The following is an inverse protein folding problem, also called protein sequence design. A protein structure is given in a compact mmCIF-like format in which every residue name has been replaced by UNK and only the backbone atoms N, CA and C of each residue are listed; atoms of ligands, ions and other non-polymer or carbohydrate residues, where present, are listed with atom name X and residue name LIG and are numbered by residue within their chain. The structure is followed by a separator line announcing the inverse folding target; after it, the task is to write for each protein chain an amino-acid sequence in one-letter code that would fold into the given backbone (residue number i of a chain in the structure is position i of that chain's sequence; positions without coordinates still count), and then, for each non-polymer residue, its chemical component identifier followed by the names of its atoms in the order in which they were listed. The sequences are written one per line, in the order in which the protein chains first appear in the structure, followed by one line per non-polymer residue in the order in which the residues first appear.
data_IF_211553939428
#
_entry.id   IF_211553939428
#
_cell.length_a   1.000
_cell.length_b   1.000
_cell.length_c   1.000
_cell.angle_alpha   90.00
_cell.angle_beta   90.00
_cell.angle_gamma   90.00
#
_symmetry.space_group_name_H-M   'P 1'
#
loop_
_entity.id
_entity.type
_entity.pdbx_description
1 polymer ?
#
# COMPACT_ATOMS: atom_id res chain seq x y z
N UNK A 1 14.65 -26.45 66.57
CA UNK A 1 14.70 -24.87 66.90
C UNK A 1 15.82 -24.54 66.05
N UNK A 2 16.32 -24.04 65.26
CA UNK A 2 17.46 -23.42 64.83
C UNK A 2 17.53 -23.04 63.16
N UNK A 3 17.32 -21.72 63.00
CA UNK A 3 17.13 -21.20 61.80
C UNK A 3 18.52 -21.15 61.27
N UNK A 4 18.87 -21.44 59.78
CA UNK A 4 20.35 -20.99 59.24
C UNK A 4 19.84 -20.32 57.99
N UNK A 5 19.76 -18.91 57.68
CA UNK A 5 19.30 -17.77 56.92
C UNK A 5 20.97 -17.92 55.75
N UNK A 6 20.56 -18.44 54.62
CA UNK A 6 21.86 -18.37 53.44
C UNK A 6 21.36 -17.13 52.95
N UNK A 7 22.27 -16.61 53.04
CA UNK A 7 22.50 -15.36 52.40
C UNK A 7 22.84 -15.68 50.73
N UNK A 8 22.21 -15.67 49.77
CA UNK A 8 22.39 -15.89 48.24
C UNK A 8 22.89 -14.51 47.83
N UNK A 9 24.22 -14.24 47.13
CA UNK A 9 24.64 -13.44 46.40
C UNK A 9 24.01 -12.72 45.52
N UNK A 10 24.06 -11.45 45.77
CA UNK A 10 23.05 -10.67 44.68
C UNK A 10 24.41 -10.73 43.29
N UNK A 11 23.77 -11.25 42.02
CA UNK A 11 24.82 -11.03 40.96
C UNK A 11 24.27 -10.13 39.66
N UNK A 12 24.75 -8.96 39.80
CA UNK A 12 24.16 -7.73 39.10
C UNK A 12 24.10 -8.12 37.71
N UNK A 13 22.65 -8.74 37.44
CA UNK A 13 22.48 -8.76 35.93
C UNK A 13 22.56 -7.43 34.94
N UNK A 14 23.64 -7.74 34.12
CA UNK A 14 23.65 -6.18 33.64
C UNK A 14 22.63 -6.40 32.66
N UNK A 15 22.53 -4.86 32.43
CA UNK A 15 21.29 -4.98 31.43
C UNK A 15 21.88 -5.29 29.77
N UNK A 16 21.18 -6.58 29.22
CA UNK A 16 21.10 -6.68 27.91
C UNK A 16 21.47 -5.69 27.12
N UNK A 17 22.09 -6.05 26.18
CA UNK A 17 22.35 -4.67 25.07
C UNK A 17 21.17 -4.70 24.21
N UNK A 18 20.39 -3.69 24.22
CA UNK A 18 19.79 -3.40 23.24
C UNK A 18 19.35 -3.62 22.22
N UNK A 19 18.28 -4.60 22.44
CA UNK A 19 17.07 -5.67 21.30
C UNK A 19 16.92 -4.49 20.58
N UNK A 20 17.98 -4.52 18.87
CA UNK A 20 17.62 -3.85 17.88
C UNK A 20 15.84 -4.40 17.68
N UNK A 21 14.72 -3.68 17.76
CA UNK A 21 13.32 -3.82 17.78
C UNK A 21 13.15 -4.58 16.25
N UNK A 22 13.06 -6.24 16.43
CA UNK A 22 12.66 -6.67 15.18
C UNK A 22 11.30 -5.83 14.33
N UNK A 23 11.89 -5.74 13.55
CA UNK A 23 10.85 -4.85 12.61
C UNK A 23 9.81 -5.69 11.56
N UNK A 24 8.83 -5.79 11.81
CA UNK A 24 8.02 -7.06 11.38
C UNK A 24 7.05 -6.65 10.36
N UNK A 25 6.93 -7.30 8.80
CA UNK A 25 6.58 -6.12 7.71
C UNK A 25 5.11 -7.34 7.74
N UNK A 26 3.89 -6.20 7.58
CA UNK A 26 2.07 -6.88 7.82
C UNK A 26 2.43 -8.17 6.62
N UNK A 27 1.64 -9.04 6.64
CA UNK A 27 1.61 -10.26 5.79
C UNK A 27 2.05 -9.73 4.67
N UNK A 28 2.29 -10.57 3.32
CA UNK A 28 2.12 -10.40 2.09
C UNK A 28 2.57 -8.92 1.11
N UNK A 29 3.28 -8.78 2.60
CA UNK A 29 4.12 -7.32 2.23
C UNK A 29 5.13 -7.17 1.14
N UNK A 30 5.09 -6.48 0.29
CA UNK A 30 6.37 -6.34 -0.65
C UNK A 30 6.45 -4.48 -1.59
N UNK A 31 7.72 -4.49 -1.68
CA UNK A 31 7.67 -2.88 -2.60
C UNK A 31 7.35 -3.56 -3.95
N UNK A 32 6.71 -2.44 -4.90
CA UNK A 32 6.19 -2.72 -6.07
C UNK A 32 7.26 -1.76 -6.76
N UNK A 33 7.26 -0.66 -6.41
CA UNK A 33 8.54 0.30 -6.97
C UNK A 33 9.62 1.14 -5.63
N UNK A 34 10.53 1.23 -5.97
CA UNK A 34 11.38 1.53 -4.78
C UNK A 34 10.79 2.96 -3.89
N UNK A 35 11.05 2.49 -2.93
CA UNK A 35 10.64 3.62 -1.62
C UNK A 35 9.60 4.71 -2.28
N UNK A 36 8.68 3.99 -2.72
CA UNK A 36 7.50 4.81 -3.37
C UNK A 36 6.29 4.55 -3.45
N UNK A 37 5.98 2.85 -3.87
CA UNK A 37 4.81 2.09 -3.90
C UNK A 37 5.08 0.96 -3.09
N UNK A 38 4.00 0.88 -2.26
CA UNK A 38 4.05 -0.52 -1.68
C UNK A 38 2.58 -1.21 -1.08
N UNK A 39 2.75 -2.76 -1.30
CA UNK A 39 1.52 -3.87 -1.15
C UNK A 39 1.83 -4.23 0.12
N UNK A 40 0.61 -4.76 0.82
CA UNK A 40 0.50 -5.86 2.02
C UNK A 40 -1.27 -6.48 1.94
N UNK A 41 -1.02 -7.41 3.14
CA UNK A 41 -2.40 -7.65 3.98
C UNK A 41 -2.37 -6.16 4.83
N UNK A 42 -3.76 -6.75 5.78
CA UNK A 42 -3.92 -5.86 6.59
C UNK A 42 -2.98 -5.36 7.57
N UNK A 43 -2.53 -4.37 8.01
CA UNK A 43 -1.63 -3.85 9.04
C UNK A 43 -2.08 -4.22 10.69
N UNK A 44 -1.13 -5.19 11.58
CA UNK A 44 -1.77 -5.22 12.89
C UNK A 44 -0.71 -4.20 13.20
N UNK A 45 -0.88 -3.68 14.62
CA UNK A 45 -0.45 -2.95 15.79
C UNK A 45 1.09 -3.67 16.02
N UNK A 46 1.38 -4.46 15.73
CA UNK A 46 2.80 -5.45 15.90
C UNK A 46 4.02 -4.89 14.49
N UNK A 47 2.99 -4.49 13.48
CA UNK A 47 3.24 -4.62 12.17
C UNK A 47 3.81 -2.36 12.66
N UNK A 48 3.65 -2.02 13.47
CA UNK A 48 3.36 -0.56 13.46
C UNK A 48 4.87 0.36 13.38
N UNK A 49 6.02 -0.35 14.15
CA UNK A 49 7.27 0.12 13.79
C UNK A 49 7.71 -0.08 12.41
N UNK A 50 7.35 -1.03 11.90
CA UNK A 50 8.20 -1.45 10.09
C UNK A 50 7.53 -0.95 9.65
N UNK A 51 6.24 0.11 9.38
CA UNK A 51 5.79 1.17 8.91
C UNK A 51 5.74 2.59 8.99
N UNK A 52 6.34 2.81 10.13
CA UNK A 52 7.01 4.43 10.52
C UNK A 52 8.22 4.11 10.01
N UNK A 53 9.38 3.22 9.42
CA UNK A 53 10.38 3.34 9.33
C UNK A 53 10.32 3.37 7.55
N UNK A 54 9.27 2.69 7.11
CA UNK A 54 8.96 3.45 5.72
C UNK A 54 8.87 4.60 5.05
N UNK A 55 8.30 5.48 6.19
CA UNK A 55 7.76 6.96 6.48
C UNK A 55 6.55 7.09 5.06
N UNK A 56 5.79 6.03 5.82
CA UNK A 56 4.29 6.22 4.69
C UNK A 56 3.49 8.04 4.82
N UNK A 57 3.63 8.24 3.43
CA UNK A 57 2.36 9.88 3.45
C UNK A 57 1.04 9.06 3.23
N UNK A 58 0.69 7.88 2.65
CA UNK A 58 -0.73 7.73 2.70
C UNK A 58 -0.78 6.15 3.08
N UNK A 59 -2.31 6.14 3.26
CA UNK A 59 -2.60 4.31 2.98
C UNK A 59 -3.82 4.37 1.93
N UNK A 60 -3.92 3.40 0.55
CA UNK A 60 -4.71 2.80 0.16
C UNK A 60 -5.46 1.73 0.71
N UNK A 61 -6.98 1.63 1.45
CA UNK A 61 -7.49 0.73 1.84
C UNK A 61 -8.55 0.35 1.11
N UNK A 62 -8.81 -0.60 0.57
CA UNK A 62 -9.20 -1.23 -0.82
C UNK A 62 -10.64 -1.74 0.14
N UNK A 63 -11.23 -2.07 1.37
CA UNK A 63 -12.31 -2.07 2.19
C UNK A 63 -13.06 -1.76 2.59
N UNK A 64 -14.60 -2.18 2.88
CA UNK A 64 -15.67 -1.24 2.75
C UNK A 64 -15.98 -1.16 4.59
N UNK A 65 -15.42 -1.87 5.22
CA UNK A 65 -15.45 -1.37 6.41
C UNK A 65 -14.70 -0.88 7.47
N UNK A 66 -15.30 -0.04 8.47
CA UNK A 66 -14.25 1.31 8.89
C UNK A 66 -13.07 0.59 9.77
N UNK A 67 -12.03 1.70 9.62
CA UNK A 67 -10.98 1.23 9.77
C UNK A 67 -10.85 1.27 11.35
N UNK A 68 -10.27 0.47 11.87
CA UNK A 68 -10.24 0.16 13.54
C UNK A 68 -9.42 1.08 14.11
N UNK A 69 -9.52 1.26 15.07
CA UNK A 69 -9.32 2.65 16.45
C UNK A 69 -7.93 3.02 16.39
N UNK A 70 -7.15 2.06 16.83
CA UNK A 70 -5.43 1.67 16.98
C UNK A 70 -4.65 1.82 15.55
N UNK A 71 -5.45 1.53 14.44
CA UNK A 71 -4.83 1.60 13.39
C UNK A 71 -5.07 2.99 13.15
N UNK A 72 -5.74 3.94 13.33
CA UNK A 72 -6.63 5.08 13.22
C UNK A 72 -5.97 6.35 14.20
N UNK A 73 -5.18 5.82 14.67
CA UNK A 73 -4.11 6.50 16.10
C UNK A 73 -2.81 6.53 15.98
N UNK A 74 -2.70 5.88 14.67
CA UNK A 74 -1.08 5.18 14.42
C UNK A 74 -0.91 6.04 13.08
N UNK A 75 -2.35 6.07 11.66
CA UNK A 75 -2.50 7.30 11.04
C UNK A 75 -2.00 8.89 11.29
N UNK A 76 -2.96 9.21 12.53
CA UNK A 76 -2.83 10.45 12.79
C UNK A 76 -1.70 10.88 13.61
N UNK A 77 -1.00 9.88 14.63
CA UNK A 77 0.18 10.32 15.13
C UNK A 77 1.75 10.22 13.90
N UNK A 78 1.58 9.66 13.05
CA UNK A 78 2.62 9.60 11.74
C UNK A 78 2.26 10.29 10.64
N UNK A 79 0.97 11.84 10.56
CA UNK A 79 0.28 12.51 9.91
C UNK A 79 0.36 11.68 8.74
N UNK A 80 -0.28 10.55 8.44
CA UNK A 80 -0.45 9.43 7.07
C UNK A 80 -1.78 9.60 6.44
N UNK A 81 -2.14 10.15 5.53
CA UNK A 81 -3.46 10.31 4.82
C UNK A 81 -4.00 8.99 4.40
N UNK A 82 -5.55 8.48 4.64
CA UNK A 82 -6.21 7.58 4.37
C UNK A 82 -6.53 7.74 3.31
N UNK A 83 -6.98 7.20 2.34
CA UNK A 83 -7.72 7.33 1.15
C UNK A 83 -8.58 5.29 0.98
N UNK A 84 -9.74 5.48 1.50
CA UNK A 84 -10.84 4.49 1.40
C UNK A 84 -11.28 4.38 0.05
N UNK A 85 -11.43 2.97 -0.20
CA UNK A 85 -12.16 2.88 -1.57
C UNK A 85 -12.77 1.50 -0.89
N UNK A 86 -14.63 1.68 -0.52
CA UNK A 86 -15.08 0.33 -0.66
C UNK A 86 -15.16 -0.41 -1.66
N UNK A 87 -14.58 -2.01 -1.45
CA UNK A 87 -14.91 -2.96 -2.75
C UNK A 87 -15.45 -4.29 -1.83
N UNK A 88 -16.82 -4.49 -2.04
CA UNK A 88 -17.38 -5.72 -1.12
C UNK A 88 -16.14 -7.08 -1.19
N UNK A 89 -15.97 -7.73 -0.54
CA UNK A 89 -15.44 -8.85 -0.50
C UNK A 89 -15.69 -10.13 -0.82
N UNK A 90 -17.54 -10.25 -1.13
CA UNK A 90 -18.33 -11.17 -1.22
C UNK A 90 -17.64 -12.34 -2.31
N UNK A 91 -18.11 -13.76 -1.59
CA UNK A 91 -17.77 -14.78 -2.43
C UNK A 91 -18.51 -14.73 -3.72
N UNK A 92 -19.77 -14.05 -4.01
CA UNK A 92 -20.63 -14.10 -5.33
C UNK A 92 -19.67 -12.84 -6.41
N UNK A 93 -20.22 -12.98 -7.20
CA UNK A 93 -19.35 -12.15 -8.15
C UNK A 93 -19.91 -10.44 -8.35
N UNK A 94 -19.55 -10.16 -7.14
CA UNK A 94 -19.59 -8.92 -6.38
C UNK A 94 -17.73 -8.40 -7.02
N UNK A 95 -18.22 -8.22 -8.85
CA UNK A 95 -17.02 -7.88 -9.41
C UNK A 95 -16.66 -6.42 -8.77
N UNK A 96 -15.49 -6.46 -9.19
CA UNK A 96 -14.45 -5.04 -8.46
C UNK A 96 -15.29 -4.10 -9.65
N UNK A 97 -15.68 -2.88 -8.79
CA UNK A 97 -16.19 -1.94 -9.78
C UNK A 97 -15.20 -1.18 -10.64
N UNK A 98 -14.85 -1.12 -11.63
CA UNK A 98 -13.70 -0.45 -12.37
C UNK A 98 -13.82 1.08 -12.27
N UNK A 99 -14.63 1.92 -12.09
CA UNK A 99 -15.05 3.02 -11.24
C UNK A 99 -14.17 3.30 -10.08
N UNK A 100 -14.00 2.29 -9.06
CA UNK A 100 -13.51 2.57 -7.85
C UNK A 100 -12.52 2.01 -8.21
N UNK A 101 -11.81 1.21 -8.90
CA UNK A 101 -10.35 1.12 -9.37
C UNK A 101 -9.64 2.21 -10.41
N UNK A 102 -10.34 2.61 -10.98
CA UNK A 102 -10.40 4.08 -11.07
C UNK A 102 -9.90 4.95 -10.21
N UNK A 103 -10.61 5.00 -9.51
CA UNK A 103 -10.40 6.24 -8.56
C UNK A 103 -8.81 5.76 -7.48
N UNK A 104 -9.11 4.64 -7.21
CA UNK A 104 -8.24 4.36 -6.49
C UNK A 104 -6.49 4.63 -7.65
N UNK A 105 -6.70 4.14 -8.38
CA UNK A 105 -5.54 4.43 -9.41
C UNK A 105 -5.46 6.06 -9.22
N UNK A 106 -6.07 6.42 -9.77
CA UNK A 106 -5.73 8.19 -9.81
C UNK A 106 -4.78 8.61 -8.35
N UNK A 107 -5.44 8.41 -7.41
CA UNK A 107 -4.79 8.40 -5.69
C UNK A 107 -3.28 7.58 -5.91
N UNK A 108 -3.30 6.61 -6.31
CA UNK A 108 -1.51 6.05 -6.67
C UNK A 108 -1.04 6.73 -7.77
N UNK A 109 -0.72 7.06 -8.63
CA UNK A 109 -0.24 7.94 -9.28
C UNK A 109 -0.02 9.14 -9.24
N UNK A 110 -0.64 9.70 -7.99
CA UNK A 110 -0.45 11.06 -7.54
C UNK A 110 0.95 10.94 -7.27
N UNK A 111 2.02 11.43 -7.67
CA UNK A 111 3.49 11.87 -6.99
C UNK A 111 3.65 12.63 -5.39
N UNK A 112 2.58 12.96 -5.38
CA UNK A 112 2.40 13.59 -3.80
C UNK A 112 2.05 13.14 -2.71
N UNK A 113 1.45 11.96 -2.99
CA UNK A 113 0.74 10.95 -2.03
C UNK A 113 1.88 9.92 -1.93
N UNK A 114 3.03 9.65 -2.05
CA UNK A 114 4.21 9.14 -2.24
C UNK A 114 5.01 9.36 -1.08
N UNK A 115 5.45 8.32 0.27
CA UNK A 115 5.54 6.93 0.16
C UNK A 115 4.07 6.16 -0.01
N UNK A 116 3.62 5.68 -0.48
CA UNK A 116 2.27 4.74 -0.51
C UNK A 116 1.60 3.54 -0.07
N UNK A 117 1.01 3.21 1.12
CA UNK A 117 0.51 1.69 1.30
C UNK A 117 -0.69 1.31 0.77
N UNK A 118 -0.40 -0.01 -0.19
CA UNK A 118 -1.85 -0.70 -0.79
C UNK A 118 -1.89 -1.97 0.16
N UNK A 119 -3.14 -1.57 0.77
CA UNK A 119 -4.01 -2.99 1.40
C UNK A 119 -5.43 -3.43 1.59
N UNK A 120 -5.25 -4.87 1.01
CA UNK A 120 -6.82 -4.75 1.64
C UNK A 120 -7.30 -5.88 3.01
N UNK A 121 -8.08 -6.51 3.41
CA UNK A 121 -7.92 -7.43 4.09
C UNK A 121 -6.60 -8.30 4.24
N UNK A 122 -6.07 -8.76 2.97
CA UNK A 122 -5.21 -10.42 2.89
C UNK A 122 -4.16 -9.93 1.83
N UNK A 123 -4.26 -8.60 1.11
CA UNK A 123 -3.19 -8.01 0.64
C UNK A 123 -3.30 -8.99 -1.10
N UNK A 124 -4.64 -9.67 -1.04
CA UNK A 124 -4.82 -10.36 -2.47
C UNK A 124 -5.52 -10.11 -3.45
N UNK A 125 -6.47 -10.25 -3.29
CA UNK A 125 -8.14 -9.92 -4.84
C UNK A 125 -8.03 -8.63 -5.14
N UNK A 126 -8.50 -7.76 -3.95
CA UNK A 126 -8.96 -6.36 -4.25
C UNK A 126 -7.42 -5.64 -4.36
N UNK A 127 -6.49 -6.20 -3.32
CA UNK A 127 -4.74 -5.20 -4.05
C UNK A 127 -3.94 -5.98 -5.05
N UNK A 128 -4.64 -6.76 -5.53
CA UNK A 128 -3.43 -7.87 -6.44
C UNK A 128 -4.62 -7.24 -8.20
N UNK A 129 -5.32 -6.81 -7.85
CA UNK A 129 -6.10 -5.86 -8.94
C UNK A 129 -5.82 -4.21 -9.29
N UNK A 130 -6.03 -3.75 -8.38
CA UNK A 130 -5.11 -2.42 -8.45
C UNK A 130 -4.18 -2.44 -8.77
N UNK A 131 -2.64 -3.34 -8.24
CA UNK A 131 -1.50 -3.38 -8.81
C UNK A 131 -1.62 -3.93 -10.12
N UNK A 132 -2.25 -4.68 -10.40
CA UNK A 132 -2.54 -5.25 -11.51
C UNK A 132 -3.13 -4.07 -12.96
N UNK A 133 -3.66 -3.53 -12.59
CA UNK A 133 -4.27 -2.09 -13.22
C UNK A 133 -3.02 -1.09 -13.28
N UNK A 134 -2.36 -0.76 -12.58
CA UNK A 134 -0.82 -0.13 -11.87
C UNK A 134 0.19 -0.88 -13.14
N UNK A 135 0.37 -2.07 -13.17
CA UNK A 135 1.34 -2.68 -13.82
C UNK A 135 0.89 -2.64 -15.58
N UNK A 136 -0.59 -2.63 -16.25
CA UNK A 136 -0.63 -2.43 -17.25
C UNK A 136 -0.32 -1.01 -17.91
N UNK A 137 -0.87 0.47 -16.68
CA UNK A 137 0.18 1.62 -17.02
C UNK A 137 1.06 2.06 -17.32
N UNK A 138 2.01 0.90 -16.18
CA UNK A 138 3.41 0.81 -16.85
C UNK A 138 3.69 -0.02 -18.06
N UNK A 139 2.85 -0.27 -19.05
CA UNK A 139 3.10 -1.18 -19.94
C UNK A 139 3.69 -2.52 -19.75
N UNK A 140 3.23 -3.12 -18.85
CA UNK A 140 3.71 -4.62 -18.76
C UNK A 140 2.72 -5.26 -19.63
N UNK A 141 3.43 -6.93 -20.08
CA UNK A 141 2.40 -7.40 -20.81
C UNK A 141 1.31 -8.48 -19.45
N UNK A 142 0.02 -8.37 -20.76
CA UNK A 142 -0.28 -9.29 -19.71
C UNK A 142 -0.41 -10.76 -19.40
N UNK A 143 0.26 -11.30 -19.52
CA UNK A 143 0.89 -12.45 -19.23
C UNK A 143 1.64 -12.22 -17.35
N UNK A 144 2.69 -11.34 -17.66
CA UNK A 144 3.39 -11.01 -16.19
C UNK A 144 2.79 -10.27 -15.37
N UNK A 145 1.13 -9.82 -15.71
CA UNK A 145 0.59 -8.93 -14.59
C UNK A 145 -0.16 -10.41 -14.27
N UNK A 146 -1.05 -10.96 -15.09
CA UNK A 146 -1.29 -12.15 -14.31
C UNK A 146 -0.56 -13.27 -13.34
N UNK A 147 0.55 -13.37 -13.88
CA UNK A 147 1.60 -13.89 -12.98
C UNK A 147 1.54 -13.35 -11.98
N UNK A 148 2.16 -11.67 -11.51
CA UNK A 148 2.30 -11.58 -10.16
C UNK A 148 1.15 -11.53 -9.63
N UNK A 149 -0.04 -11.65 -10.03
CA UNK A 149 -0.95 -11.32 -9.33
C UNK A 149 -1.44 -13.17 -8.36
N UNK A 150 -1.21 -13.96 -9.29
CA UNK A 150 -0.94 -15.30 -8.85
C UNK A 150 -0.25 -15.69 -8.06
N UNK A 151 1.10 -14.78 -7.74
CA UNK A 151 2.30 -15.31 -7.09
C UNK A 151 1.52 -14.67 -5.30
N UNK A 152 1.01 -13.42 -5.39
CA UNK A 152 0.36 -13.03 -3.85
C UNK A 152 -1.07 -13.68 -3.97
N UNK A 153 -1.48 -13.95 -4.96
CA UNK A 153 -3.03 -14.87 -4.61
C UNK A 153 -2.40 -16.06 -3.86
N UNK A 154 -1.59 -16.74 -4.34
CA UNK A 154 -1.15 -18.20 -4.79
C UNK A 154 -2.60 -18.96 -4.20
N UNK A 155 -2.70 -20.03 -3.75
CA UNK A 155 -3.93 -21.24 -3.78
C UNK A 155 -4.93 -20.15 -3.51
N UNK A 156 -5.29 -19.39 -3.53
CA UNK A 156 -6.56 -18.32 -3.37
C UNK A 156 -7.00 -17.56 -4.36
N UNK A 157 -6.28 -17.87 -5.70
CA UNK A 157 -6.32 -17.06 -6.58
C UNK A 157 -7.95 -17.05 -7.57
N UNK A 158 -8.24 -16.12 -7.91
CA UNK A 158 -10.09 -16.07 -8.53
C UNK A 158 -10.01 -16.13 -10.07
N UNK A 159 -10.70 -16.55 -11.05
CA UNK A 159 -10.70 -16.41 -12.18
C UNK A 159 -11.33 -15.44 -12.24
N UNK A 160 -12.06 -14.53 -11.68
CA UNK A 160 -12.95 -13.47 -11.62
C UNK A 160 -11.82 -11.74 -11.69
N UNK A 161 -11.12 -12.37 -11.02
CA UNK A 161 -10.00 -11.36 -10.80
C UNK A 161 -9.10 -11.11 -12.06
N UNK A 162 -8.79 -12.44 -12.60
CA UNK A 162 -7.67 -12.85 -13.81
C UNK A 162 -8.84 -11.95 -15.09
N UNK A 163 -9.85 -12.18 -14.98
CA UNK A 163 -11.11 -11.49 -15.63
C UNK A 163 -11.06 -10.19 -16.19
N UNK A 164 -11.28 -9.39 -14.57
CA UNK A 164 -11.12 -8.18 -14.63
C UNK A 164 -9.67 -7.79 -15.11
N UNK A 165 -8.71 -8.12 -14.82
CA UNK A 165 -7.80 -7.75 -15.35
C UNK A 165 -7.27 -8.07 -16.71
N UNK A 166 -8.04 -9.06 -17.46
CA UNK A 166 -8.27 -9.04 -18.52
C UNK A 166 -9.02 -8.13 -19.45
N UNK A 167 -9.86 -7.39 -19.11
CA UNK A 167 -11.11 -6.38 -19.64
C UNK A 167 -11.09 -5.14 -19.21
N UNK A 168 -10.21 -4.84 -17.44
CA UNK A 168 -9.98 -3.71 -17.57
C UNK A 168 -8.87 -2.58 -18.42
N UNK A 169 -9.36 -1.52 -19.37
CA UNK A 169 -8.83 -0.81 -20.59
C UNK A 169 -7.98 0.58 -19.35
N UNK A 170 -6.77 1.02 -19.53
CA UNK A 170 -5.95 1.71 -19.17
C UNK A 170 -6.20 2.71 -19.98
N UNK A 171 -6.72 3.21 -20.96
CA UNK A 171 -6.45 3.92 -22.39
C UNK A 171 -7.01 5.62 -21.92
N UNK A 172 -7.96 5.57 -21.23
CA UNK A 172 -8.90 6.82 -20.70
C UNK A 172 -8.06 7.27 -20.20
N UNK A 173 -7.61 6.55 -18.64
CA UNK A 173 -6.56 7.19 -18.00
C UNK A 173 -5.15 7.91 -18.99
N UNK A 174 -4.69 7.33 -19.48
CA UNK A 174 -3.39 7.78 -20.20
C UNK A 174 -3.80 8.48 -20.28
N UNK A 175 -4.64 8.88 -21.79
CA UNK A 175 -5.30 9.88 -22.15
C UNK A 175 -5.44 11.51 -21.47
N UNK A 176 -5.92 11.02 -20.10
CA UNK A 176 -6.07 12.19 -19.42
C UNK A 176 -5.14 12.57 -18.99
N UNK A 177 -4.05 11.31 -18.68
CA UNK A 177 -2.61 12.04 -18.05
C UNK A 177 -1.68 12.77 -18.94
N UNK A 178 -1.76 12.33 -20.32
CA UNK A 178 -0.98 12.94 -21.83
C UNK A 178 -1.58 14.48 -21.86
N UNK A 179 -2.91 14.48 -22.07
CA UNK A 179 -3.66 15.96 -22.01
C UNK A 179 -3.19 16.55 -20.88
N UNK A 180 -2.92 15.83 -19.91
CA UNK A 180 -2.22 16.98 -18.41
C UNK A 180 -0.74 17.51 -18.90
N UNK A 181 -0.62 16.65 -19.49
CA UNK A 181 1.14 16.85 -19.35
C UNK A 181 1.16 17.88 -20.75
N UNK A 182 0.57 17.70 -21.61
CA UNK A 182 0.22 18.62 -22.99
C UNK A 182 -0.07 20.09 -22.26
N UNK A 183 -1.42 20.05 -21.69
CA UNK A 183 -1.63 21.75 -21.02
C UNK A 183 0.03 21.86 -20.11
N UNK A 184 0.03 21.34 -19.33
CA UNK A 184 1.33 21.96 -18.52
C UNK A 184 2.76 22.23 -19.41
N UNK A 185 2.82 21.96 -20.46
CA UNK A 185 3.54 22.14 -21.43
C UNK A 185 3.24 23.45 -22.25
N UNK A 186 1.73 23.52 -22.61
CA UNK A 186 1.50 24.88 -23.24
C UNK A 186 1.24 25.93 -22.52
N UNK A 187 1.28 25.90 -21.11
CA UNK A 187 1.11 26.64 -19.35
C UNK A 187 3.03 27.06 -19.53
N UNK A 188 3.45 26.56 -19.26
CA UNK A 188 5.06 26.50 -19.63
C UNK A 188 5.62 27.40 -20.62
N UNK A 189 4.98 27.16 -22.16
CA UNK A 189 5.19 27.74 -22.76
C UNK A 189 4.82 29.45 -22.87
N UNK A 190 3.54 29.62 -22.48
CA UNK A 190 3.16 31.08 -22.47
C UNK A 190 3.47 31.45 -20.93
N UNK A 191 4.21 31.40 -19.86
CA UNK A 191 5.45 32.37 -19.06
C UNK A 191 6.40 33.10 -19.73
N UNK A 192 6.19 34.15 -20.07
CA UNK A 192 6.88 35.15 -20.09
C UNK A 192 8.28 35.65 -19.50
N UNK A 193 9.49 35.03 -19.76
CA UNK A 193 10.70 35.25 -18.99
C UNK A 193 10.80 36.99 -18.57
N UNK A 194 10.67 36.91 -17.52
CA UNK A 194 10.82 38.15 -16.35
C UNK A 194 12.44 38.40 -16.55
N UNK A 195 12.56 39.34 -17.40
CA UNK A 195 14.40 39.16 -17.27
C UNK A 195 14.49 40.61 -16.92
N UNK A 196 15.25 40.21 -15.61
CA UNK A 196 15.29 41.11 -14.74
C UNK A 196 16.38 41.80 -15.24
N UNK A 197 16.09 43.48 -14.83
CA UNK A 197 17.31 44.29 -15.31
C UNK A 197 17.75 45.18 -14.06
#
# INVERSE_FOLDING_TARGET
MGVIHEEEDGTPTLPLPNTAAVLLPPPNFAALEDNSVYRSSFPQPSNFPFLRSLKLRSIIYLCPEPYPEENWEFLQSNEVKLFQFGIDGTKEPSAIPMSTITEALKVLIDVRNHPVLIHCKRGKHRTGCLVGCLRKLQNWCLSSILEEYKNFAGTKSRETDLRFLETYDVSCLRDCLQKRLLLYRDDCVLKPRITSV
#
